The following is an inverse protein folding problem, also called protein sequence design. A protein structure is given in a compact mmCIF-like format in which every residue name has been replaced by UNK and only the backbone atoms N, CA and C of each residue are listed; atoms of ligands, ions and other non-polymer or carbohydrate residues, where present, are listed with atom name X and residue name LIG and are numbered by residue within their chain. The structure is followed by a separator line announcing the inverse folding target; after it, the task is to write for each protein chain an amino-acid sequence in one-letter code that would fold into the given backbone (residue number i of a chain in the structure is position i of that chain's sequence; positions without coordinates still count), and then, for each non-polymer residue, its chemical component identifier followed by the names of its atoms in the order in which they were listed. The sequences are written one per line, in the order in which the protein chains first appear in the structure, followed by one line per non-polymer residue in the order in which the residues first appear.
data_IF_826189010888
#
_entry.id   IF_826189010888
#
_cell.length_a   1.000
_cell.length_b   1.000
_cell.length_c   1.000
_cell.angle_alpha   90.00
_cell.angle_beta   90.00
_cell.angle_gamma   90.00
#
_symmetry.space_group_name_H-M   'P 1'
#
loop_
_entity.id
_entity.type
_entity.pdbx_description
1 polymer ?
#
# COMPACT_ATOMS: atom_id res chain seq x y z
N UNK A 1 24.77 -40.97 17.32
CA UNK A 1 23.05 -41.34 17.57
C UNK A 1 22.29 -40.36 16.39
N UNK A 2 22.16 -41.22 15.64
CA UNK A 2 21.26 -41.05 14.24
C UNK A 2 19.84 -40.07 14.42
N UNK A 3 19.50 -38.20 14.30
CA UNK A 3 18.77 -37.39 14.49
C UNK A 3 17.12 -37.98 13.88
N UNK A 4 16.31 -38.44 14.73
CA UNK A 4 15.31 -39.63 14.00
C UNK A 4 14.62 -38.21 12.69
N UNK A 5 14.90 -38.08 11.47
CA UNK A 5 14.09 -36.98 10.97
C UNK A 5 13.03 -37.53 10.78
N UNK A 6 11.84 -37.17 12.05
CA UNK A 6 10.15 -37.77 11.48
C UNK A 6 9.89 -37.43 10.46
N UNK A 7 9.33 -38.36 9.56
CA UNK A 7 8.46 -37.98 8.23
C UNK A 7 7.02 -36.94 8.50
N UNK A 8 7.20 -36.18 8.23
CA UNK A 8 6.26 -34.89 8.17
C UNK A 8 4.95 -35.13 6.96
N UNK A 9 3.90 -35.66 8.08
CA UNK A 9 2.68 -36.42 7.48
C UNK A 9 1.59 -35.93 6.69
N UNK A 10 1.25 -35.31 6.14
CA UNK A 10 0.17 -34.39 5.67
C UNK A 10 -0.70 -34.97 6.04
N UNK A 11 -2.47 -34.40 6.52
CA UNK A 11 -3.46 -34.42 7.08
C UNK A 11 -4.20 -34.43 6.28
N UNK A 12 -5.36 -35.12 5.52
CA UNK A 12 -6.71 -35.05 4.42
C UNK A 12 -6.59 -33.33 4.76
N UNK A 13 -6.78 -32.48 5.76
CA UNK A 13 -8.07 -31.39 5.61
C UNK A 13 -6.36 -29.98 5.36
N UNK A 14 -4.94 -30.84 5.16
CA UNK A 14 -3.97 -29.63 4.97
C UNK A 14 -4.19 -29.56 3.38
N UNK A 15 -4.72 -28.22 2.83
CA UNK A 15 -4.43 -27.60 1.65
C UNK A 15 -2.83 -27.21 1.40
N UNK A 16 -2.35 -27.92 -0.04
CA UNK A 16 -1.38 -27.45 -0.36
C UNK A 16 -1.38 -27.43 -1.87
N UNK A 17 -0.67 -26.24 -2.29
CA UNK A 17 -0.51 -26.07 -3.61
C UNK A 17 -2.06 -24.97 -4.13
N UNK A 18 -2.41 -24.06 -3.48
CA UNK A 18 -3.32 -23.37 -3.88
C UNK A 18 -2.81 -22.73 -5.14
N UNK A 19 -4.21 -21.87 -5.48
CA UNK A 19 -3.88 -21.80 -7.22
C UNK A 19 -3.27 -19.96 -6.93
N UNK A 20 -3.71 -19.03 -5.97
CA UNK A 20 -2.67 -17.80 -5.82
C UNK A 20 -1.66 -18.56 -4.82
N UNK A 21 -0.38 -17.65 -4.24
CA UNK A 21 0.39 -17.74 -3.21
C UNK A 21 0.01 -17.43 -2.17
N UNK A 22 -0.62 -16.33 -2.32
CA UNK A 22 -1.21 -15.52 -1.19
C UNK A 22 -2.26 -16.09 -0.41
N UNK A 23 -2.88 -17.85 -1.08
CA UNK A 23 -3.83 -18.72 -0.52
C UNK A 23 -3.10 -19.53 0.02
N UNK A 24 -1.65 -20.02 -0.06
CA UNK A 24 -1.07 -21.20 0.59
C UNK A 24 -0.12 -21.02 1.48
N UNK A 25 -1.30 -21.44 3.00
CA UNK A 25 -0.70 -21.07 4.15
C UNK A 25 0.87 -22.06 4.61
N UNK A 26 1.38 -23.24 3.38
CA UNK A 26 2.76 -23.79 3.64
C UNK A 26 3.59 -23.00 3.07
N UNK A 27 3.23 -21.86 2.33
CA UNK A 27 4.61 -21.28 1.18
C UNK A 27 4.97 -20.75 2.03
N UNK A 28 5.50 -19.99 3.05
CA UNK A 28 6.55 -19.32 3.79
C UNK A 28 7.42 -21.14 4.30
N UNK A 29 7.12 -22.27 4.15
CA UNK A 29 8.15 -23.23 5.02
C UNK A 29 8.58 -23.99 3.69
N UNK A 30 7.28 -23.85 2.71
CA UNK A 30 8.08 -24.77 1.56
C UNK A 30 8.63 -23.64 0.66
N UNK A 31 8.72 -23.00 0.81
CA UNK A 31 9.87 -21.57 -0.27
C UNK A 31 10.54 -21.74 -0.48
N UNK A 32 11.11 -21.93 -1.76
CA UNK A 32 12.92 -22.27 -2.28
C UNK A 32 13.46 -21.30 -2.53
N UNK A 33 14.10 -20.40 -2.04
CA UNK A 33 15.19 -19.05 -2.55
C UNK A 33 16.03 -19.61 -3.34
N UNK A 34 15.92 -18.94 -4.53
CA UNK A 34 16.92 -19.38 -5.84
C UNK A 34 17.70 -18.07 -6.18
N UNK A 35 17.90 -17.08 -5.05
CA UNK A 35 18.89 -16.49 -5.45
C UNK A 35 18.13 -14.67 -5.40
N UNK A 36 16.70 -15.21 -6.17
CA UNK A 36 16.38 -13.78 -6.50
C UNK A 36 15.59 -12.78 -5.43
N UNK A 37 15.99 -13.36 -4.37
CA UNK A 37 15.36 -12.79 -2.85
C UNK A 37 16.27 -11.48 -2.75
N UNK A 38 17.85 -11.73 -2.77
CA UNK A 38 18.66 -11.28 -2.10
C UNK A 38 18.70 -10.10 -2.90
N UNK A 39 18.39 -9.57 -4.34
CA UNK A 39 18.78 -9.44 -5.59
C UNK A 39 17.58 -7.75 -5.10
N UNK A 40 16.14 -8.49 -4.92
CA UNK A 40 15.19 -7.66 -4.49
C UNK A 40 15.14 -6.68 -2.82
N UNK A 41 15.98 -7.43 -2.31
CA UNK A 41 16.64 -6.69 -0.83
C UNK A 41 17.64 -5.75 -1.17
N UNK A 42 18.53 -5.51 -1.97
CA UNK A 42 19.32 -5.07 -2.36
C UNK A 42 18.86 -3.28 -2.95
N UNK A 43 18.97 -2.61 -2.23
CA UNK A 43 18.92 -0.81 -3.15
C UNK A 43 19.34 -0.59 -3.48
N UNK A 44 20.95 -1.15 -4.15
CA UNK A 44 22.04 -0.64 -5.09
C UNK A 44 21.19 -1.11 -5.97
N UNK A 45 20.64 -2.11 -6.24
CA UNK A 45 20.41 -2.62 -7.21
C UNK A 45 19.07 -2.41 -8.09
N UNK A 46 19.17 -2.16 -9.58
CA UNK A 46 18.13 -1.33 -10.15
C UNK A 46 17.09 -2.10 -10.94
N UNK A 47 17.46 -3.33 -10.59
CA UNK A 47 16.21 -4.20 -11.11
C UNK A 47 15.29 -4.56 -10.42
N UNK A 48 14.20 -3.65 -11.19
CA UNK A 48 12.87 -3.33 -10.33
C UNK A 48 11.71 -4.10 -10.78
N UNK A 49 12.00 -4.45 -11.66
CA UNK A 49 10.95 -5.40 -12.01
C UNK A 49 10.99 -7.48 -12.83
N UNK A 50 10.03 -7.95 -12.18
CA UNK A 50 9.92 -9.17 -11.61
C UNK A 50 9.17 -9.88 -12.53
N UNK A 51 9.96 -10.46 -13.84
CA UNK A 51 9.20 -11.17 -14.92
C UNK A 51 8.88 -12.67 -15.29
N UNK A 52 7.77 -13.28 -15.40
CA UNK A 52 7.84 -14.83 -15.62
C UNK A 52 6.14 -15.36 -15.65
N UNK A 53 6.29 -16.47 -16.15
CA UNK A 53 4.88 -16.66 -16.62
C UNK A 53 4.13 -17.58 -15.40
N UNK A 54 2.52 -17.16 -15.72
CA UNK A 54 2.41 -17.80 -14.59
C UNK A 54 2.14 -18.78 -14.04
N UNK A 55 2.34 -19.18 -12.49
CA UNK A 55 2.78 -20.33 -11.70
C UNK A 55 4.31 -20.42 -11.72
N UNK A 56 5.28 -19.84 -11.95
CA UNK A 56 6.74 -19.54 -12.23
C UNK A 56 6.87 -18.72 -10.37
N UNK A 57 6.32 -19.22 -9.79
CA UNK A 57 6.41 -18.66 -8.40
C UNK A 57 6.78 -16.80 -8.10
N UNK A 58 6.34 -15.89 -8.95
CA UNK A 58 6.70 -14.56 -8.56
C UNK A 58 6.02 -14.18 -7.77
N UNK A 59 4.46 -14.31 -7.48
CA UNK A 59 4.14 -14.02 -6.18
C UNK A 59 4.35 -14.51 -4.83
N UNK A 60 4.69 -15.77 -5.10
CA UNK A 60 5.50 -15.92 -3.49
C UNK A 60 6.72 -15.54 -3.36
N UNK A 61 7.72 -15.09 -4.25
CA UNK A 61 8.65 -14.21 -4.54
C UNK A 61 8.22 -12.82 -3.72
N UNK A 62 7.44 -12.43 -4.11
CA UNK A 62 7.09 -10.84 -3.79
C UNK A 62 6.60 -10.97 -2.21
N UNK A 63 5.73 -12.11 -1.71
CA UNK A 63 5.24 -12.29 -0.39
C UNK A 63 6.35 -12.67 0.37
N UNK A 64 7.41 -13.21 0.06
CA UNK A 64 8.52 -13.73 1.22
C UNK A 64 9.19 -12.45 1.32
N UNK A 65 9.59 -11.92 0.17
CA UNK A 65 10.14 -10.33 0.50
C UNK A 65 9.86 -9.44 1.37
N UNK A 66 7.87 -9.44 1.25
CA UNK A 66 7.10 -8.79 1.82
C UNK A 66 6.85 -9.12 3.26
N UNK A 67 7.17 -10.31 3.92
CA UNK A 67 7.67 -11.08 5.31
C UNK A 67 8.82 -10.74 5.70
N UNK A 68 9.93 -10.56 4.76
CA UNK A 68 11.47 -10.52 5.22
C UNK A 68 11.61 -8.92 5.65
N UNK A 69 10.70 -8.03 5.32
CA UNK A 69 10.34 -6.60 5.16
C UNK A 69 9.24 -5.56 5.61
N UNK A 70 8.62 -6.33 6.14
CA UNK A 70 7.52 -5.76 6.90
C UNK A 70 7.40 -4.78 7.09
N UNK A 71 8.44 -3.92 7.92
CA UNK A 71 8.07 -2.33 8.32
C UNK A 71 8.19 -1.57 6.64
N UNK A 72 8.73 -1.83 6.07
CA UNK A 72 9.31 -1.10 4.90
C UNK A 72 8.79 -1.58 3.58
N UNK A 73 7.87 -2.29 3.64
CA UNK A 73 6.82 -2.96 2.59
C UNK A 73 5.29 -2.57 2.48
N UNK A 74 5.01 -1.63 0.79
CA UNK A 74 3.73 -1.10 0.80
C UNK A 74 3.17 -2.04 -0.48
N UNK A 75 2.38 -3.10 -0.11
CA UNK A 75 1.45 -4.34 -1.54
C UNK A 75 0.36 -2.94 -2.00
N UNK A 76 0.34 -2.74 -3.20
CA UNK A 76 -0.93 -1.45 -3.58
C UNK A 76 -1.04 -2.55 -4.84
N UNK A 77 -2.64 -3.21 -5.26
CA UNK A 77 -3.25 -4.16 -6.05
C UNK A 77 -4.03 -2.56 -6.77
N UNK A 78 -3.55 -2.69 -7.99
CA UNK A 78 -3.95 -1.49 -9.08
C UNK A 78 -4.96 -1.76 -9.57
N UNK A 79 -5.93 -3.26 -9.20
CA UNK A 79 -7.01 -3.26 -9.99
C UNK A 79 -8.35 -2.93 -8.62
N UNK A 80 -7.62 -3.56 -7.30
CA UNK A 80 -8.87 -2.91 -6.45
C UNK A 80 -8.85 -1.13 -5.89
N UNK A 81 -7.67 -0.98 -6.74
CA UNK A 81 -7.68 0.71 -6.14
C UNK A 81 -8.44 1.48 -7.47
N UNK A 82 -8.39 1.30 -8.69
CA UNK A 82 -8.77 1.71 -9.33
C UNK A 82 -10.32 1.27 -9.43
N UNK A 83 -10.86 0.25 -9.57
CA UNK A 83 -11.98 -0.22 -9.50
C UNK A 83 -12.97 0.77 -8.36
N UNK A 84 -12.23 0.82 -7.52
CA UNK A 84 -12.64 1.63 -6.40
C UNK A 84 -14.01 3.07 -6.94
N UNK A 85 -12.55 3.76 -7.61
CA UNK A 85 -12.79 4.93 -8.14
C UNK A 85 -13.76 4.80 -9.77
N UNK A 86 -13.49 3.94 -10.40
CA UNK A 86 -13.88 3.93 -11.33
C UNK A 86 -15.31 3.26 -11.79
N UNK A 87 -15.53 2.36 -10.77
CA UNK A 87 -16.92 1.53 -10.97
C UNK A 87 -17.80 1.92 -11.18
N UNK A 88 -18.78 3.31 -10.50
CA UNK A 88 -19.86 4.11 -9.79
C UNK A 88 -19.43 5.20 -11.05
N UNK A 89 -18.84 5.52 -11.82
CA UNK A 89 -19.01 6.88 -12.65
C UNK A 89 -19.77 6.48 -13.90
N UNK A 90 -20.76 6.79 -13.43
CA UNK A 90 -22.09 7.12 -14.81
C UNK A 90 -20.91 8.55 -15.50
N UNK A 91 -20.54 9.15 -15.04
CA UNK A 91 -19.58 10.50 -15.90
C UNK A 91 -18.57 10.24 -16.75
N UNK A 92 -18.21 8.65 -16.48
CA UNK A 92 -16.98 8.39 -16.92
C UNK A 92 -17.61 7.86 -18.64
N UNK A 93 -18.29 7.27 -18.69
CA UNK A 93 -19.18 6.86 -19.94
C UNK A 93 -19.87 7.99 -20.82
N UNK A 94 -20.34 8.93 -19.80
CA UNK A 94 -20.76 10.46 -20.36
C UNK A 94 -19.86 11.44 -21.38
N UNK A 95 -18.44 11.48 -20.52
CA UNK A 95 -17.43 11.62 -21.01
C UNK A 95 -17.05 11.17 -22.01
N UNK A 96 -16.53 9.96 -22.44
CA UNK A 96 -16.28 9.31 -23.28
C UNK A 96 -17.11 9.00 -24.64
N UNK A 97 -17.83 8.94 -24.47
CA UNK A 97 -19.31 9.19 -25.61
C UNK A 97 -18.93 10.87 -26.00
N UNK A 98 -19.01 11.57 -25.46
CA UNK A 98 -18.44 13.25 -26.00
C UNK A 98 -17.38 13.15 -27.05
N UNK A 99 -16.87 12.28 -26.93
CA UNK A 99 -15.53 12.02 -27.42
C UNK A 99 -13.99 12.55 -26.73
N UNK A 100 -14.55 12.70 -25.27
CA UNK A 100 -13.44 13.94 -24.29
C UNK A 100 -12.41 12.68 -24.01
N UNK A 101 -10.88 13.80 -24.14
CA UNK A 101 -9.85 12.34 -24.03
C UNK A 101 -10.11 12.48 -22.30
N UNK A 102 -10.49 10.85 -21.76
CA UNK A 102 -10.01 10.41 -20.51
C UNK A 102 -8.81 10.48 -20.15
N UNK A 103 -7.60 10.48 -21.00
CA UNK A 103 -6.25 10.13 -20.31
C UNK A 103 -5.75 11.37 -19.56
N UNK A 104 -5.43 12.43 -19.38
CA UNK A 104 -5.36 13.34 -18.20
C UNK A 104 -5.77 13.13 -17.23
N UNK A 105 -7.11 12.71 -17.04
CA UNK A 105 -7.93 12.36 -15.94
C UNK A 105 -7.18 11.21 -15.20
N UNK A 106 -7.53 9.66 -16.08
CA UNK A 106 -6.71 8.44 -15.06
C UNK A 106 -5.02 9.34 -14.81
N UNK A 107 -4.26 9.95 -15.55
CA UNK A 107 -2.84 10.08 -14.84
C UNK A 107 -3.11 10.89 -13.69
N UNK A 108 -4.02 12.04 -13.82
CA UNK A 108 -4.67 12.48 -12.19
C UNK A 108 -4.63 11.54 -10.83
N UNK A 109 -6.05 10.96 -11.35
CA UNK A 109 -6.92 9.85 -10.59
C UNK A 109 -5.21 8.91 -9.81
N UNK A 110 -4.91 8.52 -10.29
CA UNK A 110 -3.87 7.45 -10.57
C UNK A 110 -2.39 8.21 -9.38
N UNK A 111 -1.83 9.42 -9.87
CA UNK A 111 -1.21 10.38 -8.75
C UNK A 111 -1.84 10.32 -7.31
N UNK A 112 -2.93 10.97 -7.33
CA UNK A 112 -3.75 11.10 -6.45
C UNK A 112 -3.70 10.04 -5.87
N UNK A 113 -4.40 8.69 -5.82
CA UNK A 113 -4.39 7.58 -5.79
C UNK A 113 -3.30 6.23 -4.58
N UNK A 114 -2.58 6.69 -5.70
CA UNK A 114 -1.03 6.37 -5.23
C UNK A 114 -0.56 7.23 -4.48
N UNK A 115 -0.55 8.62 -4.43
CA UNK A 115 0.06 9.53 -3.33
C UNK A 115 -0.90 9.41 -2.05
N UNK A 116 -2.26 8.87 -1.94
CA UNK A 116 -2.48 8.86 -0.56
C UNK A 116 -2.43 7.39 -0.32
N UNK A 117 -2.33 6.70 -1.14
CA UNK A 117 -2.04 5.30 0.02
C UNK A 117 -0.64 5.68 0.40
N UNK A 118 0.14 5.81 -0.18
CA UNK A 118 1.58 5.82 -0.15
C UNK A 118 2.02 6.86 1.66
N UNK A 119 1.15 8.17 1.24
CA UNK A 119 1.08 8.87 2.66
C UNK A 119 0.44 8.06 3.45
N UNK A 120 -0.52 7.66 4.07
CA UNK A 120 -1.45 7.20 4.31
C UNK A 120 -0.48 5.61 5.34
N UNK A 121 -0.33 5.10 4.41
CA UNK A 121 0.78 3.83 5.18
C UNK A 121 2.01 4.21 5.89
N UNK A 122 2.48 5.61 5.48
CA UNK A 122 3.54 6.35 6.25
C UNK A 122 3.66 6.79 7.37
N UNK A 123 2.37 7.49 7.53
CA UNK A 123 2.13 7.98 8.96
C UNK A 123 1.14 7.13 9.62
N UNK A 124 0.60 6.44 9.15
CA UNK A 124 -0.35 5.47 10.37
C UNK A 124 0.77 4.97 11.10
N UNK A 125 1.96 4.40 10.19
CA UNK A 125 3.19 3.62 11.23
C UNK A 125 3.90 4.60 12.17
N UNK A 126 3.39 5.77 12.10
CA UNK A 126 4.66 6.48 13.13
C UNK A 126 3.23 7.28 13.83
N UNK A 127 2.34 6.44 14.75
CA UNK A 127 2.26 6.82 15.86
C UNK A 127 1.23 5.40 16.28
N UNK A 128 1.94 4.79 16.86
CA UNK A 128 2.07 3.85 18.19
C UNK A 128 1.15 4.17 19.22
N UNK A 129 -0.45 4.90 19.51
CA UNK A 129 -0.80 5.26 19.83
C UNK A 129 -2.52 5.86 20.01
N UNK A 130 -2.21 6.95 19.12
CA UNK A 130 -3.24 8.03 18.39
C UNK A 130 -3.75 7.73 17.09
N UNK A 131 -4.62 7.40 16.75
CA UNK A 131 -5.01 7.43 15.42
C UNK A 131 -5.27 8.58 14.88
N UNK A 132 -3.91 10.06 14.58
CA UNK A 132 -4.50 10.84 13.96
C UNK A 132 -4.77 10.56 12.45
N UNK A 133 -5.60 11.17 11.34
CA UNK A 133 -5.88 10.85 10.15
C UNK A 133 -4.43 11.53 9.30
N UNK A 134 -4.58 11.22 8.31
CA UNK A 134 -3.78 12.02 6.92
C UNK A 134 -4.31 13.62 7.14
N UNK A 135 -4.91 13.43 7.49
CA UNK A 135 -6.43 15.00 7.39
C UNK A 135 -6.04 15.44 8.62
N UNK A 136 -6.07 15.45 9.69
CA UNK A 136 -5.85 15.92 11.37
C UNK A 136 -4.06 16.52 10.94
N UNK A 137 -3.11 15.52 10.39
CA UNK A 137 -1.71 15.96 9.76
C UNK A 137 -1.59 17.18 8.68
N UNK A 138 -2.31 17.30 7.87
CA UNK A 138 -2.23 18.10 6.91
C UNK A 138 -3.42 19.36 7.60
N UNK A 139 -4.39 19.05 8.25
CA UNK A 139 -4.85 20.23 9.05
C UNK A 139 -4.14 21.15 10.57
N UNK A 140 -3.48 20.29 10.87
CA UNK A 140 -2.23 20.24 11.90
C UNK A 140 -0.79 20.91 11.16
N UNK A 141 -0.74 20.65 9.72
CA UNK A 141 0.68 21.57 9.06
C UNK A 141 0.09 22.90 8.66
N UNK A 142 -1.30 22.88 8.00
CA UNK A 142 -2.20 24.01 7.75
C UNK A 142 -2.75 24.73 8.82
N UNK A 143 -3.02 24.34 10.24
CA UNK A 143 -3.19 25.46 11.01
C UNK A 143 -1.83 25.98 11.80
N UNK A 144 -0.18 25.63 11.62
CA UNK A 144 0.42 26.18 11.67
C UNK A 144 0.65 28.09 11.47
N UNK A 145 -0.41 28.28 11.02
CA UNK A 145 -0.35 29.63 10.90
C UNK A 145 -1.13 30.86 11.26
N UNK A 146 -1.48 30.22 12.77
CA UNK A 146 -2.89 31.22 13.22
C UNK A 146 -2.09 32.61 13.92
N UNK A 147 -1.08 33.11 12.78
CA UNK A 147 -0.77 34.34 13.20
C UNK A 147 -1.77 35.61 13.20
N UNK A 148 -2.46 35.01 12.16
CA UNK A 148 -4.10 35.90 11.70
C UNK A 148 -4.82 35.62 13.34
N UNK A 149 -5.05 34.54 13.50
CA UNK A 149 -6.00 34.13 14.69
C UNK A 149 -5.61 34.92 16.45
N UNK A 150 -4.31 35.09 16.52
CA UNK A 150 -3.73 35.83 17.51
C UNK A 150 -4.12 37.32 17.11
N UNK A 151 -4.16 37.64 16.18
CA UNK A 151 -4.06 38.89 15.41
C UNK A 151 -5.55 39.73 15.64
N UNK A 152 -6.63 38.82 15.48
CA UNK A 152 -7.91 39.03 15.15
C UNK A 152 -8.19 38.53 16.73
N UNK A 153 -8.22 38.04 17.55
CA UNK A 153 -8.05 37.76 18.96
C UNK A 153 -7.74 38.90 20.01
N UNK A 154 -6.44 39.41 19.80
CA UNK A 154 -6.34 40.69 20.33
C UNK A 154 -7.10 42.24 19.60
N UNK A 155 -7.57 42.09 18.77
CA UNK A 155 -8.26 43.33 18.34
C UNK A 155 -9.69 43.08 18.99
N UNK A 156 -10.38 41.82 18.97
CA UNK A 156 -11.48 41.30 20.07
C UNK A 156 -11.63 42.19 21.39
N UNK A 157 -10.40 41.26 21.75
CA UNK A 157 -9.54 41.81 23.40
C UNK A 157 -10.08 43.63 23.93
N UNK A 158 -9.50 44.04 22.23
CA UNK A 158 -9.42 45.78 22.34
C UNK A 158 -10.46 46.25 22.31
N UNK A 159 -12.04 45.81 21.46
CA UNK A 159 -12.77 46.09 21.39
C UNK A 159 -13.89 46.19 22.53
N UNK A 160 -13.52 44.78 23.10
CA UNK A 160 -14.18 44.86 24.56
C UNK A 160 -13.71 45.31 26.14
N UNK A 161 -12.83 46.00 25.90
CA UNK A 161 -12.34 47.33 27.10
C UNK A 161 -12.54 48.41 26.60
N UNK A 162 -13.80 48.66 25.88
CA UNK A 162 -14.29 50.15 25.97
C UNK A 162 -15.66 49.78 25.45
#
# INVERSE_FOLDING_TARGET
MAKKTGAYKFKSTDQIGAAGAEDDEFLSKCFVDTGYLSLLEDLKDHRQIVLGRTGSGKSALLLMFAENKKDHVITISPEELALTYVSNSTILSFFSNLGVNLDPFFKLLWRHVLTVEILSHHFSKYENGKKTSLVDYIKNMFSGNSSKQQEIQGVIDYLDLN
#
